data_IF_503016265918
#
_entry.id   IF_503016265918
#
_cell.length_a   1.000
_cell.length_b   1.000
_cell.length_c   1.000
_cell.angle_alpha   90.00
_cell.angle_beta   90.00
_cell.angle_gamma   90.00
#
_symmetry.space_group_name_H-M   'P 1'
#
loop_
_entity.id
_entity.type
_entity.pdbx_description
1 polymer ?
#
# COMPACT_ATOMS: atom_id res chain seq x y z
N UNK A 1 -2.53 16.72 -20.50
CA UNK A 1 -2.61 16.96 -19.36
C UNK A 1 -1.54 17.40 -19.04
N UNK A 2 -2.06 18.58 -17.90
CA UNK A 2 -0.97 19.71 -17.90
C UNK A 2 -0.28 18.93 -16.37
N UNK A 3 0.56 18.70 -16.49
CA UNK A 3 1.77 18.24 -15.22
C UNK A 3 2.17 19.31 -14.36
N UNK A 4 0.85 19.07 -13.24
CA UNK A 4 1.41 20.34 -12.22
C UNK A 4 2.95 20.29 -11.82
N UNK A 5 3.69 19.24 -12.26
CA UNK A 5 4.88 19.33 -12.01
C UNK A 5 5.31 20.34 -12.70
N UNK A 6 5.32 20.49 -14.38
CA UNK A 6 5.73 21.89 -14.99
C UNK A 6 5.16 23.42 -14.45
N UNK A 7 4.13 23.35 -14.10
CA UNK A 7 3.68 24.71 -13.78
C UNK A 7 4.47 25.10 -12.60
N UNK A 8 4.78 24.34 -12.06
CA UNK A 8 5.19 24.56 -10.53
C UNK A 8 6.56 24.58 -10.54
N UNK A 9 7.65 24.29 -11.66
CA UNK A 9 9.25 24.46 -12.32
C UNK A 9 8.86 26.11 -13.43
N UNK A 10 7.82 25.80 -14.21
CA UNK A 10 7.82 27.29 -14.51
C UNK A 10 7.90 28.66 -13.37
N UNK A 11 6.85 28.27 -12.25
CA UNK A 11 6.50 29.46 -11.21
C UNK A 11 7.55 29.52 -10.82
N UNK A 12 8.90 28.34 -10.21
CA UNK A 12 10.19 28.40 -10.01
C UNK A 12 10.75 29.29 -10.63
N UNK A 13 10.89 28.85 -11.97
CA UNK A 13 11.70 29.61 -13.06
C UNK A 13 11.67 31.37 -12.91
N UNK A 14 10.28 31.62 -13.04
CA UNK A 14 10.07 32.90 -12.53
C UNK A 14 10.10 33.72 -11.18
N UNK A 15 9.97 32.98 -10.39
CA UNK A 15 10.53 33.65 -8.94
C UNK A 15 11.59 34.17 -9.16
N UNK A 16 12.81 32.76 -9.68
CA UNK A 16 14.13 33.23 -9.82
C UNK A 16 14.51 34.40 -10.97
N UNK A 17 13.69 34.14 -11.80
CA UNK A 17 14.30 35.95 -12.87
C UNK A 17 13.44 37.07 -12.27
N UNK A 18 12.92 37.15 -11.61
CA UNK A 18 12.15 37.87 -10.70
C UNK A 18 13.12 38.52 -9.83
N UNK A 19 13.86 37.37 -8.74
CA UNK A 19 14.80 37.71 -7.86
C UNK A 19 15.89 38.60 -8.66
N UNK A 20 16.43 37.99 -9.88
CA UNK A 20 17.19 38.55 -10.60
C UNK A 20 17.25 39.74 -11.27
N UNK A 21 15.70 40.00 -11.30
CA UNK A 21 15.41 41.57 -11.89
C UNK A 21 15.69 42.70 -10.52
N UNK A 22 15.02 42.21 -9.55
CA UNK A 22 14.91 43.17 -8.33
C UNK A 22 16.50 42.90 -8.62
N UNK A 23 17.42 42.42 -7.86
CA UNK A 23 18.76 42.56 -7.74
C UNK A 23 19.55 43.41 -8.46
N UNK A 24 19.06 43.20 -10.23
CA UNK A 24 19.80 44.27 -11.15
C UNK A 24 19.14 45.68 -10.86
N UNK A 25 18.08 45.74 -10.78
CA UNK A 25 17.38 47.24 -10.69
C UNK A 25 17.75 48.14 -9.41
N UNK A 26 18.10 47.07 -8.39
CA UNK A 26 18.68 47.88 -6.90
C UNK A 26 20.10 48.24 -7.31
N UNK A 27 20.86 47.38 -7.90
CA UNK A 27 22.33 47.77 -8.39
C UNK A 27 22.63 48.86 -9.17
N UNK A 28 21.44 48.83 -10.76
CA UNK A 28 21.38 50.18 -11.16
C UNK A 28 20.81 51.34 -10.85
N UNK A 29 20.23 51.32 -9.65
CA UNK A 29 19.35 52.58 -8.56
C UNK A 29 18.30 53.00 -9.83
N UNK A 30 17.60 52.19 -10.10
CA UNK A 30 16.24 52.29 -10.94
C UNK A 30 15.52 52.73 -9.76
N UNK A 31 14.25 53.60 -10.13
CA UNK A 31 13.35 53.38 -9.01
C UNK A 31 12.45 52.20 -8.86
N UNK A 32 12.65 51.79 -7.54
CA UNK A 32 11.85 51.08 -7.42
C UNK A 32 10.00 51.43 -7.58
N UNK A 33 9.64 52.26 -7.24
CA UNK A 33 8.68 52.87 -7.68
C UNK A 33 8.07 52.33 -9.00
N UNK A 34 8.89 52.80 -9.98
CA UNK A 34 8.27 52.50 -11.93
C UNK A 34 7.87 51.16 -11.60
N UNK A 35 8.71 50.21 -11.45
CA UNK A 35 8.99 48.71 -11.04
C UNK A 35 7.97 48.10 -10.42
N UNK A 36 7.68 48.81 -9.74
CA UNK A 36 6.52 48.24 -8.39
C UNK A 36 5.32 47.50 -9.14
N UNK A 37 4.43 48.04 -10.14
CA UNK A 37 3.48 47.59 -10.97
C UNK A 37 3.39 46.67 -11.37
N UNK A 38 4.43 46.43 -12.35
CA UNK A 38 4.61 44.84 -13.06
C UNK A 38 5.64 43.85 -11.88
N UNK A 39 6.15 44.25 -10.58
CA UNK A 39 6.62 43.40 -9.47
C UNK A 39 5.49 42.97 -9.07
N UNK A 40 4.34 43.31 -8.78
CA UNK A 40 3.21 43.02 -8.37
C UNK A 40 2.29 42.58 -9.16
N UNK A 41 2.44 42.68 -10.55
CA UNK A 41 1.81 41.49 -11.51
C UNK A 41 2.54 40.85 -11.58
N UNK A 42 3.65 40.28 -11.78
CA UNK A 42 4.29 39.23 -11.96
C UNK A 42 3.87 38.37 -10.69
N UNK A 43 4.05 38.65 -9.04
CA UNK A 43 4.00 38.01 -8.31
C UNK A 43 2.18 37.50 -7.74
N UNK A 44 1.50 38.22 -8.14
CA UNK A 44 0.17 37.46 -8.57
C UNK A 44 0.00 36.91 -9.50
N UNK A 45 0.18 36.77 -10.93
CA UNK A 45 0.24 35.28 -11.82
C UNK A 45 0.55 34.27 -11.32
N UNK A 46 1.67 34.34 -10.56
CA UNK A 46 2.93 33.36 -9.81
C UNK A 46 2.29 32.80 -8.49
N UNK A 47 1.24 33.30 -7.57
CA UNK A 47 0.59 33.11 -6.57
C UNK A 47 -0.69 32.17 -7.39
N UNK A 48 -0.98 32.42 -8.26
CA UNK A 48 -2.18 32.17 -9.03
C UNK A 48 -1.65 30.98 -9.50
N UNK A 49 -0.51 30.59 -10.66
CA UNK A 49 -0.06 29.39 -10.89
C UNK A 49 0.19 28.58 -9.84
N UNK A 50 0.94 28.91 -8.52
CA UNK A 50 1.14 28.00 -7.15
C UNK A 50 -0.39 27.22 -6.94
N UNK A 51 -1.13 28.28 -6.49
CA UNK A 51 -2.66 27.62 -6.26
C UNK A 51 -2.90 27.03 -7.02
N UNK A 52 -3.55 26.83 -8.08
CA UNK A 52 -3.50 25.72 -9.24
C UNK A 52 -2.89 24.68 -9.10
N UNK A 53 -1.46 24.79 -9.21
CA UNK A 53 -0.83 23.48 -9.51
C UNK A 53 -0.97 22.63 -7.66
N UNK A 54 -0.98 23.61 -6.37
CA UNK A 54 -1.59 22.75 -5.30
C UNK A 54 -2.48 22.23 -5.22
N UNK A 55 -3.58 22.56 -5.94
CA UNK A 55 -5.04 22.02 -6.30
C UNK A 55 -5.01 21.11 -7.22
N UNK A 56 -4.36 20.49 -7.86
CA UNK A 56 -4.07 19.46 -9.04
C UNK A 56 -3.44 18.63 -8.02
N UNK A 57 -2.26 18.99 -7.71
CA UNK A 57 -1.63 17.61 -6.29
C UNK A 57 -2.47 17.33 -5.26
N UNK A 58 -3.26 18.30 -4.51
CA UNK A 58 -4.25 17.67 -3.89
C UNK A 58 -4.70 16.56 -4.39
N UNK A 59 -5.60 16.91 -5.83
CA UNK A 59 -6.58 16.10 -6.04
C UNK A 59 -5.76 14.79 -6.43
N UNK A 60 -4.52 14.57 -7.39
CA UNK A 60 -3.76 13.53 -7.60
C UNK A 60 -3.57 12.62 -6.26
N UNK A 61 -2.83 13.25 -5.45
CA UNK A 61 -3.01 12.40 -3.83
C UNK A 61 -4.08 12.06 -3.18
N UNK A 62 -5.25 12.60 -3.22
CA UNK A 62 -6.82 12.09 -2.75
C UNK A 62 -7.19 10.84 -4.15
N UNK A 63 -6.67 10.55 -5.48
CA UNK A 63 -7.23 9.43 -5.92
C UNK A 63 -6.07 8.59 -5.85
N UNK A 64 -4.63 8.48 -5.85
CA UNK A 64 -3.90 7.81 -5.58
C UNK A 64 -3.74 7.12 -3.95
N UNK A 65 -4.80 7.93 -2.61
CA UNK A 65 -4.97 7.36 -1.51
C UNK A 65 -6.20 6.38 -2.13
N UNK A 66 -7.52 6.63 -2.86
CA UNK A 66 -8.45 5.87 -3.04
C UNK A 66 -7.97 4.84 -3.95
N UNK A 67 -7.07 4.51 -4.61
CA UNK A 67 -6.50 3.56 -5.52
C UNK A 67 -5.54 2.82 -4.76
N UNK A 68 -4.87 2.89 -3.55
CA UNK A 68 -4.51 2.48 -2.35
C UNK A 68 -5.35 1.33 -1.31
N UNK A 69 -6.57 2.26 -1.14
CA UNK A 69 -7.47 1.71 -0.20
C UNK A 69 -7.88 0.29 -0.89
N UNK A 70 -8.32 0.65 -2.65
CA UNK A 70 -8.64 -0.12 -3.37
C UNK A 70 -8.13 -1.30 -3.77
N UNK A 71 -6.76 -1.20 -3.70
CA UNK A 71 -5.74 -2.53 -3.80
C UNK A 71 -5.99 -2.88 -2.48
N UNK A 72 -5.62 -2.44 -1.23
CA UNK A 72 -5.88 -3.07 0.04
C UNK A 72 -6.91 -3.72 0.13
N UNK A 73 -8.47 -3.40 -0.23
CA UNK A 73 -9.01 -4.33 -0.08
C UNK A 73 -9.36 -5.46 -0.97
N UNK A 74 -8.57 -5.12 -2.27
CA UNK A 74 -8.66 -6.14 -3.19
C UNK A 74 -7.81 -7.42 -3.09
N UNK A 75 -6.16 -6.75 -2.07
CA UNK A 75 -5.26 -7.63 -2.16
C UNK A 75 -5.69 -8.13 -0.47
N UNK A 76 -6.51 -8.27 0.36
CA UNK A 76 -7.09 -8.62 1.62
C UNK A 76 -7.32 -10.22 1.21
N UNK A 77 -6.94 -11.71 1.98
CA UNK A 77 -7.61 -12.73 1.23
C UNK A 77 -9.18 -12.86 1.45
N UNK A 78 -9.44 -12.73 0.63
CA UNK A 78 -11.02 -13.06 0.13
C UNK A 78 -11.22 -14.41 1.51
N UNK A 79 -11.75 -14.26 1.96
CA UNK A 79 -11.77 -15.09 3.48
C UNK A 79 -12.49 -16.78 2.34
N UNK A 80 -13.54 -16.64 1.62
CA UNK A 80 -13.60 -17.41 0.42
C UNK A 80 -12.57 -18.43 -0.28
N UNK A 81 -11.16 -17.23 -0.67
CA UNK A 81 -10.58 -18.14 -1.69
C UNK A 81 -9.35 -18.72 -0.67
N UNK A 82 -9.32 -18.17 0.23
CA UNK A 82 -8.40 -18.45 1.73
C UNK A 82 -8.91 -20.03 2.21
N UNK A 83 -10.20 -19.65 2.41
CA UNK A 83 -10.60 -21.25 2.98
C UNK A 83 -10.88 -21.92 1.89
N UNK A 84 -11.04 -21.93 0.68
CA UNK A 84 -11.20 -23.10 -0.62
C UNK A 84 -9.54 -23.14 -0.78
N UNK A 85 -8.37 -22.61 -0.51
CA UNK A 85 -7.18 -22.95 -0.82
C UNK A 85 -6.78 -24.00 0.49
N UNK A 86 -7.54 -23.75 1.74
CA UNK A 86 -7.40 -24.19 2.69
C UNK A 86 -8.15 -26.00 2.77
N UNK A 87 -9.43 -25.65 2.29
CA UNK A 87 -9.65 -26.90 2.07
C UNK A 87 -9.38 -27.98 1.21
N UNK A 88 -8.69 -27.44 -0.02
CA UNK A 88 -8.37 -28.25 -1.50
C UNK A 88 -6.92 -28.83 -0.76
N UNK A 89 -6.16 -27.88 0.15
CA UNK A 89 -5.12 -28.71 1.16
C UNK A 89 -5.33 -29.84 1.80
N UNK A 90 -6.25 -29.85 2.51
CA UNK A 90 -6.28 -30.92 3.48
C UNK A 90 -7.15 -31.82 2.74
N UNK A 91 -8.29 -31.82 1.78
CA UNK A 91 -8.62 -32.73 1.09
C UNK A 91 -7.26 -33.87 0.01
N UNK A 92 -6.37 -32.70 -0.41
CA UNK A 92 -5.20 -33.33 -0.86
C UNK A 92 -4.10 -33.73 0.38
N UNK A 93 -3.94 -33.95 1.59
CA UNK A 93 -3.17 -34.25 2.50
C UNK A 93 -3.79 -35.05 2.91
N UNK A 94 -5.56 -35.47 2.99
CA UNK A 94 -6.07 -36.58 3.77
C UNK A 94 -6.03 -38.11 2.41
N UNK A 95 -6.02 -37.71 1.32
CA UNK A 95 -6.13 -38.33 0.26
C UNK A 95 -4.75 -38.93 0.24
N UNK A 96 -3.71 -38.40 -0.10
CA UNK A 96 -2.15 -38.64 0.14
C UNK A 96 -1.70 -39.66 1.43
N UNK A 97 -2.25 -39.48 2.32
CA UNK A 97 -2.03 -39.87 3.63
C UNK A 97 -2.88 -41.41 3.84
N UNK A 98 -3.77 -41.10 2.91
CA UNK A 98 -4.88 -42.50 3.46
C UNK A 98 -4.35 -43.75 1.91
N UNK A 99 -3.57 -43.41 0.92
CA UNK A 99 -2.42 -44.02 -0.28
C UNK A 99 -1.23 -44.15 0.41
N UNK A 100 -1.00 -43.76 1.40
CA UNK A 100 0.11 -44.19 2.61
C UNK A 100 1.66 -43.87 2.15
N UNK A 101 1.08 -42.25 1.27
CA UNK A 101 2.26 -41.61 1.46
C UNK A 101 2.94 -40.91 2.60
N UNK A 102 4.41 -40.72 2.73
CA UNK A 102 5.09 -40.05 3.54
C UNK A 102 4.75 -38.73 4.15
N UNK A 103 4.62 -37.93 5.09
CA UNK A 103 4.41 -36.51 5.22
C UNK A 103 5.42 -35.68 4.82
N UNK A 104 6.65 -36.05 4.83
CA UNK A 104 7.81 -35.44 3.49
C UNK A 104 7.55 -35.15 2.47
N UNK A 105 7.24 -36.44 1.41
CA UNK A 105 6.98 -35.92 0.07
C UNK A 105 5.36 -35.48 -0.35
N UNK A 106 4.89 -35.39 0.89
CA UNK A 106 3.52 -34.44 0.58
C UNK A 106 3.83 -32.77 0.94
N UNK A 107 4.67 -32.70 1.93
CA UNK A 107 4.81 -31.45 1.82
C UNK A 107 6.27 -30.54 0.94
N UNK A 108 7.12 -31.53 -0.01
CA UNK A 108 7.36 -31.30 -1.13
C UNK A 108 6.40 -31.05 -2.38
N UNK A 109 5.44 -31.79 -2.85
CA UNK A 109 4.47 -31.99 -3.46
C UNK A 109 3.69 -30.83 -3.86
N UNK A 110 3.42 -30.17 -2.25
CA UNK A 110 2.67 -28.71 -1.71
C UNK A 110 3.67 -27.63 -1.44
N UNK A 111 4.91 -27.61 -1.73
CA UNK A 111 5.72 -26.68 -1.53
C UNK A 111 5.96 -26.04 0.09
N UNK A 112 5.46 -27.08 1.13
CA UNK A 112 5.26 -26.59 2.59
C UNK A 112 6.20 -27.47 3.40
N UNK A 113 6.01 -26.90 5.14
CA UNK A 113 7.16 -27.96 5.64
C UNK A 113 6.62 -28.88 6.31
N UNK A 114 7.39 -29.97 6.20
CA UNK A 114 6.98 -31.14 6.70
C UNK A 114 6.08 -31.01 7.91
N UNK A 115 6.54 -30.03 9.30
CA UNK A 115 5.92 -29.89 10.43
C UNK A 115 4.45 -29.50 10.10
N UNK A 116 4.07 -28.57 8.89
CA UNK A 116 3.07 -27.94 8.36
C UNK A 116 1.92 -29.28 8.52
N UNK A 117 2.96 -29.56 7.53
CA UNK A 117 1.80 -31.13 6.95
C UNK A 117 1.45 -31.71 7.66
N UNK A 118 2.33 -32.23 9.03
CA UNK A 118 2.32 -33.42 10.26
C UNK A 118 1.05 -32.85 11.25
N UNK A 119 0.93 -31.45 11.23
CA UNK A 119 0.30 -30.38 11.89
C UNK A 119 -1.41 -30.68 11.42
N UNK A 120 -1.36 -31.04 10.00
CA UNK A 120 -2.58 -31.06 9.27
C UNK A 120 -3.27 -32.16 9.02
N UNK A 121 -2.28 -33.40 8.98
CA UNK A 121 -2.45 -34.54 9.58
C UNK A 121 -3.38 -34.63 11.12
N UNK A 122 -2.74 -34.41 11.96
CA UNK A 122 -2.80 -34.81 13.27
C UNK A 122 -4.49 -34.14 13.36
N UNK A 123 -4.71 -32.50 12.87
CA UNK A 123 -5.95 -31.86 12.89
C UNK A 123 -7.25 -32.76 12.20
N UNK A 124 -6.89 -33.29 10.86
CA UNK A 124 -7.77 -33.98 10.31
C UNK A 124 -7.94 -35.28 11.18
N UNK A 125 -7.18 -35.75 11.75
CA UNK A 125 -7.38 -37.06 12.57
C UNK A 125 -7.75 -37.23 13.92
N UNK A 126 -7.46 -35.94 14.88
CA UNK A 126 -8.76 -35.47 15.87
C UNK A 126 -10.25 -35.00 15.44
N UNK A 127 -10.30 -34.67 13.72
CA UNK A 127 -11.85 -34.43 13.54
C UNK A 127 -12.58 -35.64 13.37
N UNK A 128 -11.87 -36.65 13.29
CA UNK A 128 -12.54 -37.93 12.60
C UNK A 128 -12.62 -38.85 13.76
N UNK A 129 -12.86 -38.66 14.77
CA UNK A 129 -12.96 -38.86 16.20
C UNK A 129 -13.58 -38.46 17.67
N UNK A 130 -14.43 -38.46 17.72
CA UNK A 130 -14.86 -39.08 19.37
C UNK A 130 -14.52 -39.90 19.73
N UNK A 131 -14.81 -40.66 21.36
CA UNK A 131 -14.84 -40.32 22.48
C UNK A 131 -13.16 -40.97 23.21
N UNK A 132 -13.45 -39.89 24.25
CA UNK A 132 -13.07 -40.54 25.57
C UNK A 132 -13.38 -39.84 26.70
N UNK A 133 -14.33 -40.33 27.77
CA UNK A 133 -14.35 -40.39 29.00
C UNK A 133 -13.07 -41.03 30.45
N UNK A 134 -13.15 -39.60 31.03
CA UNK A 134 -12.21 -40.07 31.99
C UNK A 134 -10.80 -39.12 32.18
N UNK A 135 -10.70 -38.60 32.53
CA UNK A 135 -10.78 -38.72 34.86
C UNK A 135 -10.40 -37.11 34.99
N UNK A 136 -11.57 -36.66 35.53
CA UNK A 136 -11.51 -35.76 36.77
C UNK A 136 -10.18 -36.00 37.79
N UNK A 137 -9.76 -35.23 37.66
CA UNK A 137 -8.44 -35.07 38.88
C UNK A 137 -9.22 -34.50 40.07
N UNK A 138 -10.10 -35.14 40.85
CA UNK A 138 -10.39 -34.56 42.20
C UNK A 138 -9.07 -33.80 42.75
N UNK A 139 -9.53 -32.81 43.31
CA UNK A 139 -8.32 -32.02 44.31
C UNK A 139 -8.92 -33.10 45.57
N UNK A 140 -7.93 -33.44 46.14
CA UNK A 140 -7.90 -34.50 47.71
C UNK A 140 -7.91 -32.78 48.61
N UNK A 141 -8.46 -33.39 49.39
CA UNK A 141 -8.65 -32.42 50.82
C UNK A 141 -7.24 -31.95 51.46
#
# INVERSE_FOLDING_TARGET
MNNALYALEGSISAIRAFNDLLAAATYQGDPLNDISGGIHVLLGAQVDALAAAETALRGEITDLKKQVEKFSAESAPNSTESDRARELRQSFIQEKTKEGYESCDIAQALNLKKSTVERVIAQLRGKSGEPAQGVRKAGNA
#
